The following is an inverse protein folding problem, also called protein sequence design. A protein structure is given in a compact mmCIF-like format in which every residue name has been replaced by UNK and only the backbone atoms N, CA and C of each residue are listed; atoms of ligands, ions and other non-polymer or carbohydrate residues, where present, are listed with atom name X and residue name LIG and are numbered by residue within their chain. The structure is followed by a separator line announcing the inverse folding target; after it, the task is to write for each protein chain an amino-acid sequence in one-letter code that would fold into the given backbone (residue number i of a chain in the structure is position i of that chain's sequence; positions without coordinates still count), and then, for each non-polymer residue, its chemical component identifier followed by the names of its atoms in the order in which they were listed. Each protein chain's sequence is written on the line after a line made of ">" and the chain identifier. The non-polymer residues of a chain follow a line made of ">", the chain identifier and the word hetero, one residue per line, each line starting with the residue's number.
data_IF_968081552090
#
_entry.id   IF_968081552090
#
_cell.length_a   1.000
_cell.length_b   1.000
_cell.length_c   1.000
_cell.angle_alpha   90.00
_cell.angle_beta   90.00
_cell.angle_gamma   90.00
#
_symmetry.space_group_name_H-M   'P 1'
#
loop_
_entity.id
_entity.type
_entity.pdbx_description
1 polymer ?
#
# COMPACT_ATOMS: atom_id res chain seq x y z
N UNK A 1 25.13 22.73 59.27
CA UNK A 1 23.73 22.33 59.52
C UNK A 1 22.79 23.07 58.56
N UNK A 2 23.17 23.09 57.12
CA UNK A 2 21.96 23.87 56.42
C UNK A 2 21.25 22.55 54.86
N UNK A 3 20.12 22.83 55.53
CA UNK A 3 19.55 21.76 54.30
C UNK A 3 19.30 22.58 53.16
N UNK A 4 19.89 22.37 51.62
CA UNK A 4 19.44 22.83 50.49
C UNK A 4 18.70 21.95 49.91
N UNK A 5 17.28 22.45 49.56
CA UNK A 5 16.32 21.48 49.13
C UNK A 5 16.47 21.55 47.38
N UNK A 6 16.95 20.13 46.84
CA UNK A 6 16.75 20.21 45.57
C UNK A 6 15.60 19.82 45.16
N UNK A 7 15.58 20.98 44.54
CA UNK A 7 13.90 20.87 43.63
C UNK A 7 14.29 20.05 42.06
N UNK A 8 14.17 19.06 42.40
CA UNK A 8 14.20 18.13 41.42
C UNK A 8 12.79 18.46 40.31
N UNK A 9 12.91 19.38 39.44
CA UNK A 9 12.18 19.63 37.97
C UNK A 9 12.36 18.22 37.50
N UNK A 10 11.32 17.52 37.77
CA UNK A 10 11.00 16.06 36.87
C UNK A 10 10.46 16.69 35.65
N UNK A 11 11.27 17.26 34.29
CA UNK A 11 10.54 17.46 32.91
C UNK A 11 9.98 15.87 32.87
N UNK A 12 8.63 16.14 32.55
CA UNK A 12 7.90 14.64 32.34
C UNK A 12 8.87 14.05 30.46
N UNK A 13 9.73 12.79 31.16
CA UNK A 13 10.29 12.09 30.12
C UNK A 13 9.36 11.50 29.57
N UNK A 14 8.72 11.88 28.23
CA UNK A 14 7.37 10.93 27.23
C UNK A 14 7.73 9.41 27.34
N UNK A 15 7.75 9.04 28.06
CA UNK A 15 7.69 7.41 27.81
C UNK A 15 7.41 6.73 26.40
N UNK A 16 8.16 6.72 26.00
CA UNK A 16 7.51 5.66 24.81
C UNK A 16 6.57 4.25 24.92
N UNK A 17 6.14 4.10 24.28
CA UNK A 17 4.73 3.48 25.04
C UNK A 17 5.36 2.11 23.95
N UNK A 18 5.40 0.93 24.24
CA UNK A 18 6.29 -0.44 23.54
C UNK A 18 5.30 -0.70 22.20
N UNK A 19 3.95 -0.52 22.65
CA UNK A 19 2.80 -0.77 21.57
C UNK A 19 2.01 0.43 20.66
N UNK A 20 2.83 1.83 20.68
CA UNK A 20 2.17 2.25 19.95
C UNK A 20 2.67 1.96 18.60
N UNK A 21 1.25 2.62 17.85
CA UNK A 21 1.06 2.10 16.16
C UNK A 21 0.00 3.07 15.41
N UNK A 22 0.53 3.62 14.23
CA UNK A 22 -0.94 4.24 13.53
C UNK A 22 -0.67 3.90 12.14
N UNK A 23 -1.44 4.13 11.32
CA UNK A 23 -1.57 4.02 9.73
C UNK A 23 -2.60 5.35 9.42
N UNK A 24 -2.79 5.89 8.57
CA UNK A 24 -3.17 7.07 7.74
C UNK A 24 -3.61 6.05 6.64
N UNK A 25 -4.26 6.87 5.88
CA UNK A 25 -4.93 6.43 4.49
C UNK A 25 -6.01 7.59 3.47
N UNK A 26 -6.25 7.18 2.41
CA UNK A 26 -7.23 8.18 2.17
C UNK A 26 -8.29 6.79 1.08
N UNK A 27 -9.31 7.01 1.37
CA UNK A 27 -10.27 6.24 0.91
C UNK A 27 -10.43 6.61 -0.81
N UNK A 28 -10.22 8.03 -1.30
CA UNK A 28 -10.62 8.28 -2.75
C UNK A 28 -10.13 9.62 -3.17
N UNK A 29 -10.09 10.08 -4.26
CA UNK A 29 -10.04 11.29 -5.14
C UNK A 29 -10.68 12.40 -4.83
N UNK A 30 -10.49 12.98 -4.37
CA UNK A 30 -11.27 14.66 -3.61
C UNK A 30 -11.44 15.31 -5.24
N UNK A 31 -12.82 15.88 -5.45
CA UNK A 31 -12.60 17.15 -6.50
C UNK A 31 -12.08 18.57 -5.85
N UNK A 32 -11.57 19.10 -6.48
CA UNK A 32 -11.74 21.02 -6.12
C UNK A 32 -12.89 21.26 -5.47
N UNK A 33 -12.40 22.23 -4.48
CA UNK A 33 -13.45 22.63 -3.23
C UNK A 33 -14.30 21.70 -2.24
N UNK A 34 -13.82 20.02 -2.74
CA UNK A 34 -14.09 19.40 -1.82
C UNK A 34 -13.26 19.33 0.06
N UNK A 35 -14.33 19.11 0.66
CA UNK A 35 -12.90 19.05 2.07
C UNK A 35 -12.48 17.51 2.03
N UNK A 36 -11.04 16.81 1.97
CA UNK A 36 -9.97 16.01 2.39
C UNK A 36 -10.22 15.81 3.43
N UNK A 37 -10.40 14.32 3.54
CA UNK A 37 -10.66 13.72 4.77
C UNK A 37 -9.57 12.20 4.89
N UNK A 38 -8.60 12.08 5.79
CA UNK A 38 -8.38 10.95 6.18
C UNK A 38 -8.75 10.31 7.25
N UNK A 39 -8.00 8.78 6.86
CA UNK A 39 -8.79 7.83 7.76
C UNK A 39 -7.34 7.30 8.56
N UNK A 40 -7.63 7.38 10.06
CA UNK A 40 -6.72 7.33 10.86
C UNK A 40 -6.74 6.01 11.60
N UNK A 41 -5.89 4.97 11.82
CA UNK A 41 -5.84 3.85 12.74
C UNK A 41 -5.05 4.15 14.12
N UNK A 42 -5.42 4.22 15.09
CA UNK A 42 -4.60 4.12 16.04
C UNK A 42 -5.15 3.32 17.18
N UNK A 43 -3.22 2.89 17.66
CA UNK A 43 -3.58 2.09 19.05
C UNK A 43 -2.33 2.68 20.20
N UNK A 44 -2.37 3.03 21.33
CA UNK A 44 -1.91 3.09 22.52
C UNK A 44 -1.04 5.06 22.11
N UNK A 45 -1.56 5.47 21.15
CA UNK A 45 -0.98 6.71 20.87
C UNK A 45 -2.06 8.11 21.45
N UNK A 46 -1.27 9.20 22.19
CA UNK A 46 -2.21 10.02 22.93
C UNK A 46 -2.34 11.71 21.71
N UNK A 47 -1.48 12.04 20.70
CA UNK A 47 -1.94 12.52 19.81
C UNK A 47 -0.93 12.64 18.85
N UNK A 48 -1.39 13.03 17.97
CA UNK A 48 -0.47 12.87 16.25
C UNK A 48 -0.62 14.18 15.79
N UNK A 49 0.51 14.57 15.39
CA UNK A 49 0.61 15.58 14.50
C UNK A 49 1.07 15.48 12.98
N UNK A 50 -0.12 16.08 12.40
CA UNK A 50 -0.17 16.34 11.14
C UNK A 50 0.32 16.95 10.34
N UNK A 51 0.75 17.01 8.90
CA UNK A 51 1.39 17.74 8.17
C UNK A 51 0.96 17.39 6.71
N UNK A 52 1.29 18.36 5.72
CA UNK A 52 0.11 18.27 4.71
C UNK A 52 1.30 18.88 3.61
N UNK A 53 1.92 18.50 2.30
CA UNK A 53 2.85 19.07 1.60
C UNK A 53 2.36 18.90 0.06
N UNK A 54 2.41 20.23 -0.79
CA UNK A 54 2.22 19.63 -2.26
C UNK A 54 3.38 19.30 -2.59
N UNK A 55 3.20 18.19 -3.73
CA UNK A 55 3.48 17.77 -4.33
C UNK A 55 3.99 18.65 -5.93
N UNK A 56 5.31 19.23 -6.14
CA UNK A 56 5.94 20.11 -6.79
C UNK A 56 5.82 19.60 -8.34
N UNK A 57 6.56 18.52 -8.40
CA UNK A 57 6.70 17.48 -9.64
C UNK A 57 5.74 15.98 -9.55
N UNK A 58 4.49 15.75 -9.43
CA UNK A 58 3.89 14.21 -9.61
C UNK A 58 4.49 13.29 -10.12
N UNK A 59 5.24 14.28 -11.12
CA UNK A 59 5.49 12.51 -11.96
C UNK A 59 6.83 12.26 -11.41
N UNK A 60 7.54 13.31 -11.40
CA UNK A 60 8.71 12.47 -10.87
C UNK A 60 8.69 12.07 -9.35
N UNK A 61 7.33 12.24 -8.66
CA UNK A 61 7.05 11.76 -7.34
C UNK A 61 6.49 10.05 -7.85
N UNK A 62 5.85 10.21 -8.80
CA UNK A 62 5.28 8.83 -8.87
C UNK A 62 5.95 7.89 -9.62
N UNK A 63 7.12 8.66 -10.67
CA UNK A 63 8.20 7.39 -10.87
C UNK A 63 9.06 7.04 -9.93
N UNK A 64 9.84 7.80 -9.21
CA UNK A 64 10.68 7.43 -8.02
C UNK A 64 9.74 6.67 -7.04
N UNK A 65 8.27 6.79 -6.78
CA UNK A 65 7.59 6.03 -5.74
C UNK A 65 7.81 4.19 -5.78
N UNK A 66 8.55 3.34 -5.13
CA UNK A 66 8.56 2.21 -5.18
C UNK A 66 7.74 1.44 -5.37
N UNK A 67 6.35 1.96 -4.80
CA UNK A 67 4.67 0.73 -4.68
C UNK A 67 3.48 2.63 -4.75
N UNK A 68 3.14 2.67 -5.77
CA UNK A 68 1.99 2.95 -5.39
C UNK A 68 0.59 2.58 -4.09
N UNK A 69 0.90 1.29 -3.97
CA UNK A 69 0.18 1.19 -3.09
C UNK A 69 0.66 1.59 -1.55
N UNK A 70 1.51 1.87 -1.51
CA UNK A 70 2.41 2.09 -0.11
C UNK A 70 3.89 2.77 0.06
N UNK A 71 4.42 3.71 1.08
CA UNK A 71 5.74 4.42 1.01
C UNK A 71 6.68 3.32 1.34
N UNK A 72 6.95 2.52 0.45
CA UNK A 72 7.99 1.42 0.80
C UNK A 72 8.17 0.74 2.02
N UNK A 73 6.65 0.76 2.73
CA UNK A 73 6.85 -0.07 4.34
C UNK A 73 5.94 -1.20 4.00
N UNK A 74 6.71 -2.05 3.71
CA UNK A 74 6.63 -3.23 3.45
C UNK A 74 5.83 -4.35 4.86
N UNK A 75 5.35 -5.10 5.36
CA UNK A 75 5.06 -5.84 7.07
C UNK A 75 6.26 -6.19 7.91
N UNK A 76 7.29 -5.91 7.30
CA UNK A 76 8.49 -5.75 8.09
C UNK A 76 9.70 -4.71 7.67
N UNK A 77 9.32 -3.33 7.91
CA UNK A 77 10.55 -2.15 8.06
C UNK A 77 11.21 -2.77 9.08
N UNK A 78 12.96 -2.91 8.77
CA UNK A 78 13.50 -2.52 9.20
C UNK A 78 13.10 -1.26 10.02
N UNK A 79 13.06 -1.04 11.50
CA UNK A 79 13.07 0.34 12.15
C UNK A 79 13.98 0.75 11.57
N UNK A 80 13.38 1.63 11.39
CA UNK A 80 14.51 3.23 11.01
C UNK A 80 15.12 3.60 11.92
N UNK A 81 16.39 3.14 12.25
CA UNK A 81 17.36 3.46 13.49
C UNK A 81 17.21 5.20 13.38
N UNK A 82 16.21 5.86 13.83
CA UNK A 82 16.83 7.27 14.43
C UNK A 82 17.79 6.72 15.60
N UNK A 83 18.98 7.77 14.90
CA UNK A 83 20.45 7.41 15.34
C UNK A 83 20.30 8.52 16.73
N UNK A 84 20.08 7.60 17.59
CA UNK A 84 19.53 8.29 19.37
C UNK A 84 21.37 7.25 19.37
N UNK A 85 22.78 8.58 19.63
CA UNK A 85 23.86 7.72 19.76
C UNK A 85 23.39 7.31 21.36
N UNK A 86 23.58 5.96 21.02
CA UNK A 86 23.87 4.53 22.38
C UNK A 86 22.83 4.99 22.97
N UNK A 87 21.81 4.48 23.32
CA UNK A 87 20.45 4.42 24.37
C UNK A 87 21.72 5.16 25.74
N UNK A 88 20.61 5.96 26.55
CA UNK A 88 21.63 6.20 27.70
C UNK A 88 21.76 5.11 28.69
N UNK A 89 22.15 5.12 29.94
CA UNK A 89 22.28 3.91 30.82
C UNK A 89 20.36 4.09 31.72
N UNK A 90 20.15 5.45 31.92
CA UNK A 90 18.81 5.45 32.10
C UNK A 90 17.58 4.71 30.93
N UNK A 91 17.92 4.89 30.17
CA UNK A 91 16.94 3.85 28.87
C UNK A 91 17.06 2.66 29.52
N UNK A 92 18.14 2.35 29.21
CA UNK A 92 18.79 0.47 29.14
C UNK A 92 17.67 0.30 30.85
N UNK A 93 18.28 1.04 32.04
CA UNK A 93 17.50 0.48 32.78
C UNK A 93 15.47 0.89 33.09
N UNK A 94 15.03 2.09 32.35
CA UNK A 94 13.42 2.32 32.09
C UNK A 94 12.88 0.80 30.98
N UNK A 95 13.69 0.53 30.00
CA UNK A 95 13.36 -0.75 29.22
C UNK A 95 13.35 -1.62 30.17
N UNK A 96 14.24 -2.13 30.89
CA UNK A 96 14.39 -3.51 31.85
C UNK A 96 13.03 -3.66 33.18
N UNK A 97 12.86 -1.88 33.63
CA UNK A 97 11.92 -1.88 34.94
C UNK A 97 10.53 -2.28 33.60
N UNK A 98 10.50 -1.61 32.58
CA UNK A 98 9.07 -1.77 31.88
C UNK A 98 9.13 -2.95 31.51
N UNK A 99 10.09 -4.08 31.08
CA UNK A 99 9.77 -4.96 30.93
C UNK A 99 8.99 -6.00 32.06
N UNK A 100 9.98 -5.89 33.19
CA UNK A 100 9.32 -6.64 34.80
C UNK A 100 7.85 -6.15 34.54
N UNK A 101 7.94 -4.89 34.53
CA UNK A 101 5.96 -4.58 34.76
C UNK A 101 5.48 -5.00 34.22
N UNK A 102 5.68 -5.24 32.67
CA UNK A 102 4.64 -6.03 31.89
C UNK A 102 4.59 -7.18 32.34
N UNK A 103 5.51 -8.43 32.37
CA UNK A 103 5.78 -9.32 32.90
C UNK A 103 4.77 -9.62 34.03
N UNK A 104 5.00 -8.43 35.20
CA UNK A 104 4.10 -8.39 36.81
C UNK A 104 2.38 -8.21 35.79
N UNK A 105 2.24 -7.54 35.09
CA UNK A 105 0.86 -7.24 34.58
C UNK A 105 0.24 -8.44 34.25
N UNK A 106 1.10 -8.88 33.12
CA UNK A 106 0.23 -10.23 32.14
C UNK A 106 0.37 -11.32 33.28
N UNK A 107 1.03 -11.60 34.61
CA UNK A 107 0.81 -12.49 35.28
C UNK A 107 -0.41 -12.46 35.92
N UNK A 108 -0.76 -11.09 36.33
CA UNK A 108 -1.94 -10.41 37.20
C UNK A 108 -2.78 -10.69 36.83
N UNK A 109 -2.73 -10.01 35.16
CA UNK A 109 -4.18 -10.02 34.25
C UNK A 109 -4.82 -11.63 33.95
N UNK A 110 -3.66 -12.65 34.17
CA UNK A 110 -3.73 -13.77 33.79
C UNK A 110 -4.57 -14.92 35.05
N UNK A 111 -4.60 -13.86 36.24
CA UNK A 111 -5.43 -14.42 37.57
C UNK A 111 -6.83 -14.28 37.12
N UNK A 112 -7.53 -13.29 36.67
CA UNK A 112 -8.88 -12.60 36.27
C UNK A 112 -9.42 -13.14 35.40
N UNK A 113 -10.67 -13.22 35.44
CA UNK A 113 -11.58 -13.98 34.52
C UNK A 113 -12.00 -13.05 33.21
N UNK A 114 -12.14 -13.41 31.85
CA UNK A 114 -12.52 -12.06 30.80
C UNK A 114 -13.59 -11.08 31.06
N UNK A 115 -14.56 -11.95 31.98
CA UNK A 115 -16.06 -10.96 32.55
C UNK A 115 -15.09 -9.93 33.76
N UNK A 116 -14.60 -10.38 34.33
CA UNK A 116 -13.99 -9.92 35.39
C UNK A 116 -12.95 -8.16 34.65
N UNK A 117 -12.36 -8.57 33.72
CA UNK A 117 -11.56 -7.77 33.06
C UNK A 117 -12.18 -6.49 32.36
N UNK A 118 -13.35 -6.83 32.11
CA UNK A 118 -14.24 -6.19 31.04
C UNK A 118 -14.72 -4.76 31.96
N UNK A 119 -15.48 -5.74 33.32
CA UNK A 119 -16.19 -4.88 34.41
C UNK A 119 -14.76 -3.83 34.61
N UNK A 120 -13.43 -4.06 34.94
CA UNK A 120 -13.15 -2.89 35.81
C UNK A 120 -12.58 -1.97 34.60
N UNK A 121 -12.45 -2.25 33.04
CA UNK A 121 -12.18 -1.15 32.26
C UNK A 121 -13.75 0.08 32.32
N UNK A 122 -14.46 -0.72 31.99
CA UNK A 122 -15.92 0.01 31.99
C UNK A 122 -16.60 0.97 33.50
N UNK A 123 -15.49 0.55 34.41
CA UNK A 123 -15.92 1.32 35.41
C UNK A 123 -14.85 3.10 35.57
N UNK A 124 -13.93 2.60 34.62
CA UNK A 124 -12.85 3.38 34.43
C UNK A 124 -13.08 4.49 33.47
N UNK A 125 -14.08 4.55 32.19
CA UNK A 125 -14.36 4.75 31.09
C UNK A 125 -15.25 5.81 31.31
N UNK A 126 -16.24 5.96 32.41
CA UNK A 126 -17.51 6.23 33.45
C UNK A 126 -17.35 7.66 33.56
N UNK A 127 -15.77 7.91 33.71
CA UNK A 127 -15.30 8.82 34.86
C UNK A 127 -14.77 10.32 34.26
N UNK A 128 -14.81 10.77 32.36
CA UNK A 128 -13.90 11.71 31.78
C UNK A 128 -14.51 11.26 30.47
N UNK A 129 -15.70 12.29 30.51
CA UNK A 129 -16.03 12.96 28.87
C UNK A 129 -14.91 14.49 28.88
N UNK A 130 -14.95 14.27 27.59
CA UNK A 130 -13.19 15.52 27.11
C UNK A 130 -14.35 16.63 26.58
N UNK A 131 -13.54 17.44 26.78
CA UNK A 131 -13.62 19.08 25.65
C UNK A 131 -12.57 19.35 24.61
N UNK A 132 -12.54 19.57 24.23
CA UNK A 132 -11.61 20.03 22.94
C UNK A 132 -11.03 21.09 23.05
N UNK A 133 -9.57 21.40 23.46
CA UNK A 133 -9.56 22.97 23.64
C UNK A 133 -8.02 23.00 22.03
N UNK A 134 -7.70 24.34 21.31
CA UNK A 134 -7.43 24.40 20.22
C UNK A 134 -5.68 24.73 20.60
N UNK A 135 -4.75 24.51 20.01
CA UNK A 135 -3.23 25.36 19.49
C UNK A 135 -2.62 25.75 20.60
N UNK A 136 -1.67 25.56 20.96
CA UNK A 136 -0.06 25.82 20.89
C UNK A 136 0.79 25.05 21.58
N UNK A 137 1.92 24.89 21.23
CA UNK A 137 2.95 24.51 21.48
C UNK A 137 3.89 23.52 20.94
N UNK A 138 5.44 23.56 20.36
CA UNK A 138 5.75 22.92 19.65
C UNK A 138 6.89 21.65 20.33
N UNK A 139 7.18 20.88 19.40
CA UNK A 139 8.53 20.39 19.49
C UNK A 139 9.20 20.20 17.97
N UNK A 140 10.14 20.76 17.85
CA UNK A 140 10.63 20.96 16.46
C UNK A 140 11.29 19.12 15.57
N UNK A 141 10.44 18.63 15.23
CA UNK A 141 10.94 17.32 14.48
C UNK A 141 10.94 17.88 12.80
N UNK A 142 12.69 17.80 12.30
CA UNK A 142 12.70 18.36 11.06
C UNK A 142 11.65 18.13 10.04
N UNK A 143 11.29 19.60 8.84
CA UNK A 143 10.21 19.24 8.05
C UNK A 143 11.35 18.99 6.99
N UNK A 144 10.54 17.60 6.14
CA UNK A 144 10.96 17.18 4.88
C UNK A 144 11.23 18.15 3.77
N UNK A 145 9.94 18.91 3.96
CA UNK A 145 10.42 19.98 2.94
C UNK A 145 9.67 21.65 3.98
N UNK A 146 10.08 22.47 3.90
CA UNK A 146 9.06 23.71 4.85
C UNK A 146 8.39 24.46 3.28
N UNK A 147 9.11 24.53 1.99
CA UNK A 147 8.50 25.31 1.32
C UNK A 147 7.17 24.72 0.41
N UNK A 148 6.98 23.21 1.00
CA UNK A 148 6.06 22.19 0.26
C UNK A 148 4.99 22.71 1.21
N UNK A 149 5.14 22.77 2.40
CA UNK A 149 4.12 22.87 3.41
C UNK A 149 2.99 23.00 3.47
N UNK A 150 2.09 23.03 3.44
CA UNK A 150 0.46 24.03 2.93
C UNK A 150 -0.76 23.58 4.25
N UNK A 151 -0.08 23.22 4.90
CA UNK A 151 -1.19 22.42 6.49
C UNK A 151 -0.12 21.71 7.67
N UNK A 152 -0.45 21.90 9.07
CA UNK A 152 -0.11 21.17 10.13
C UNK A 152 -1.50 21.55 11.27
N UNK A 153 -1.36 20.51 11.61
CA UNK A 153 -2.18 20.44 13.17
C UNK A 153 -1.88 19.39 14.11
N UNK A 154 -2.31 19.34 15.32
CA UNK A 154 -2.39 18.04 16.53
C UNK A 154 -3.30 18.40 16.86
N UNK A 155 -3.88 16.68 16.62
CA UNK A 155 -4.69 15.82 17.46
C UNK A 155 -4.64 15.02 18.25
N UNK A 156 -5.20 15.24 19.28
CA UNK A 156 -5.74 14.19 20.33
C UNK A 156 -6.35 13.22 20.30
N UNK A 157 -5.54 11.54 20.26
CA UNK A 157 -6.08 10.56 19.93
C UNK A 157 -6.58 9.62 21.19
N UNK A 158 -7.75 9.66 21.50
CA UNK A 158 -8.44 8.78 22.31
C UNK A 158 -7.79 7.99 23.10
N UNK A 159 -7.61 7.54 24.12
CA UNK A 159 -6.70 6.26 24.68
C UNK A 159 -7.60 5.09 24.26
N UNK A 160 -7.10 4.27 24.08
CA UNK A 160 -7.43 2.93 23.17
C UNK A 160 -7.27 2.57 21.65
N UNK A 161 -8.31 1.43 21.70
CA UNK A 161 -8.68 1.58 19.95
C UNK A 161 -9.27 2.65 18.87
N UNK A 162 -7.88 3.45 18.04
CA UNK A 162 -9.21 4.37 17.48
C UNK A 162 -9.24 4.28 16.02
N UNK A 163 -10.20 4.33 15.62
CA UNK A 163 -10.35 3.87 13.91
C UNK A 163 -11.53 5.38 13.81
N UNK A 164 -11.20 6.42 13.29
CA UNK A 164 -11.81 7.36 12.91
C UNK A 164 -11.74 8.25 11.51
N UNK A 165 -12.38 8.64 10.48
CA UNK A 165 -12.14 9.36 9.28
C UNK A 165 -12.07 10.26 10.21
N UNK A 166 -10.60 11.12 10.43
CA UNK A 166 -10.32 12.42 10.50
C UNK A 166 -10.29 13.64 9.56
N UNK A 167 -11.37 14.32 9.41
CA UNK A 167 -11.69 15.63 8.19
C UNK A 167 -9.97 16.68 8.46
N UNK A 168 -9.41 16.94 7.42
CA UNK A 168 -8.21 17.60 7.33
C UNK A 168 -8.92 18.80 7.54
N UNK A 169 -8.42 19.61 8.75
CA UNK A 169 -9.05 20.58 9.18
C UNK A 169 -8.47 21.82 8.10
N UNK A 170 -8.43 21.90 7.06
CA UNK A 170 -8.33 23.18 6.04
C UNK A 170 -9.55 23.35 5.14
N UNK A 171 -9.64 24.70 5.03
CA UNK A 171 -10.32 25.13 3.77
C UNK A 171 -9.78 24.24 2.50
N UNK A 172 -10.47 24.10 1.38
CA UNK A 172 -10.45 22.82 0.10
C UNK A 172 -9.21 23.49 -0.31
N UNK A 173 -8.49 22.24 -0.49
CA UNK A 173 -7.51 22.21 -1.20
C UNK A 173 -7.43 23.00 -2.67
N UNK A 174 -6.21 22.85 -3.24
CA UNK A 174 -6.05 23.28 -4.68
C UNK A 174 -5.81 21.93 -5.53
N UNK A 175 -6.28 22.01 -6.95
CA UNK A 175 -5.73 20.80 -7.55
C UNK A 175 -4.63 20.16 -7.65
N UNK A 176 -3.81 19.18 -7.32
CA UNK A 176 -2.67 18.30 -7.04
C UNK A 176 -1.96 17.22 -6.47
N UNK A 177 -1.62 17.05 -6.41
CA UNK A 177 -1.08 15.75 -5.86
C UNK A 177 -0.32 15.91 -4.52
N UNK A 178 -1.03 15.52 -2.80
CA UNK A 178 -0.65 15.92 -1.79
C UNK A 178 0.03 14.48 -0.99
N UNK A 179 1.41 14.84 -0.01
CA UNK A 179 1.95 13.91 0.52
C UNK A 179 0.53 14.51 2.16
N UNK A 180 0.48 13.49 3.02
CA UNK A 180 -0.28 13.59 4.18
C UNK A 180 1.22 12.80 5.19
N UNK A 181 1.72 13.54 6.00
CA UNK A 181 2.59 12.97 7.55
C UNK A 181 1.39 12.65 8.23
N UNK A 182 1.44 11.93 9.50
CA UNK A 182 1.38 11.76 10.57
C UNK A 182 3.13 11.44 11.28
N UNK A 183 2.55 12.00 12.56
CA UNK A 183 3.52 11.58 13.45
C UNK A 183 3.36 11.81 14.91
N UNK A 184 3.77 10.60 15.70
CA UNK A 184 3.86 11.07 17.21
C UNK A 184 5.33 11.81 17.67
N UNK A 185 5.66 12.20 16.77
CA UNK A 185 7.34 12.76 16.78
C UNK A 185 8.81 11.78 17.01
N UNK A 186 8.12 10.70 16.96
CA UNK A 186 8.76 9.19 16.93
C UNK A 186 8.90 8.32 15.44
N UNK A 187 7.58 7.94 15.33
CA UNK A 187 7.01 7.24 14.62
C UNK A 187 6.52 8.28 13.18
N UNK A 188 6.35 7.67 12.36
CA UNK A 188 5.82 8.37 10.88
C UNK A 188 5.06 7.35 10.03
N UNK A 189 4.00 7.96 9.83
CA UNK A 189 2.94 7.43 8.32
C UNK A 189 2.88 8.42 7.98
N UNK A 190 2.29 8.20 6.32
CA UNK A 190 2.39 8.63 5.22
C UNK A 190 1.12 7.83 4.59
N UNK A 191 0.32 9.23 3.15
CA UNK A 191 -0.83 8.69 2.48
C UNK A 191 -0.59 9.61 2.16
N UNK A 192 -1.25 9.70 0.50
CA UNK A 192 -1.33 10.69 -0.60
C UNK A 192 -2.55 10.69 -0.65
N UNK A 193 -3.06 12.18 -1.07
CA UNK A 193 -4.04 12.52 -1.26
C UNK A 193 -4.07 13.67 -2.50
N UNK A 194 -4.83 13.20 -3.58
CA UNK A 194 -5.10 13.50 -4.94
C UNK A 194 -6.28 14.40 -4.93
N UNK A 195 -6.35 16.18 -5.41
CA UNK A 195 -7.68 17.00 -5.51
C UNK A 195 -7.42 16.88 -7.13
N UNK A 196 -8.17 16.05 -7.95
CA UNK A 196 -8.54 15.94 -9.17
C UNK A 196 -9.66 16.28 -10.12
N UNK A 197 -9.98 16.66 -11.22
CA UNK A 197 -11.12 16.58 -11.84
C UNK A 197 -10.94 15.83 -13.10
N UNK A 198 -9.32 15.15 -13.17
CA UNK A 198 -9.04 14.04 -14.24
C UNK A 198 -9.50 12.91 -13.49
N UNK A 199 -10.46 12.02 -14.63
CA UNK A 199 -10.79 10.89 -14.30
C UNK A 199 -9.67 10.00 -14.94
N UNK A 200 -9.54 9.13 -14.73
CA UNK A 200 -9.09 7.73 -15.77
C UNK A 200 -9.11 6.60 -15.55
N UNK A 201 -9.52 5.89 -16.70
CA UNK A 201 -10.35 4.61 -16.73
C UNK A 201 -9.06 4.12 -17.47
N UNK A 202 -8.16 2.35 -17.07
CA UNK A 202 -8.00 1.86 -18.09
C UNK A 202 -8.29 0.45 -17.87
N UNK A 203 -7.63 -0.13 -19.15
CA UNK A 203 -7.93 -1.72 -19.54
C UNK A 203 -6.83 -2.25 -20.32
N UNK A 204 -6.38 -3.33 -19.48
CA UNK A 204 -5.18 -3.55 -19.94
C UNK A 204 -5.63 -5.34 -20.67
N UNK A 205 -4.52 -5.78 -21.73
CA UNK A 205 -4.58 -7.41 -22.77
C UNK A 205 -3.36 -7.17 -22.26
N UNK A 206 -2.77 -8.44 -23.06
CA UNK A 206 -1.62 -9.32 -23.45
C UNK A 206 -0.38 -8.33 -23.89
N UNK A 207 0.35 -7.19 -23.60
CA UNK A 207 0.86 -6.19 -24.32
C UNK A 207 0.43 -5.28 -24.55
N UNK A 208 -1.02 -4.53 -24.05
CA UNK A 208 -1.34 -3.99 -24.63
C UNK A 208 -2.15 -2.69 -23.99
N UNK A 209 -1.87 -1.63 -22.76
CA UNK A 209 -2.72 -0.71 -22.35
C UNK A 209 -3.84 0.09 -22.86
N UNK A 210 -5.03 0.72 -22.63
CA UNK A 210 -5.79 1.73 -23.15
C UNK A 210 -6.27 2.31 -21.76
N UNK A 211 -5.78 3.48 -21.74
CA UNK A 211 -5.79 4.54 -21.33
C UNK A 211 -6.97 5.54 -21.62
N UNK A 212 -7.94 6.09 -20.50
CA UNK A 212 -9.33 6.83 -21.65
C UNK A 212 -9.59 7.74 -20.16
N UNK A 213 -9.35 9.16 -20.56
CA UNK A 213 -9.41 10.35 -19.79
C UNK A 213 -10.51 10.83 -20.04
N UNK A 214 -11.12 11.23 -18.53
CA UNK A 214 -12.40 12.52 -18.64
C UNK A 214 -12.41 12.95 -17.55
N UNK A 215 -13.23 13.97 -17.44
CA UNK A 215 -13.67 14.87 -17.01
C UNK A 215 -14.84 14.22 -16.16
N UNK A 216 -14.08 14.05 -14.28
CA UNK A 216 -14.68 13.56 -13.96
C UNK A 216 -16.47 14.02 -13.12
N UNK A 217 -16.39 15.51 -13.57
CA UNK A 217 -17.68 15.64 -13.29
C UNK A 217 -19.01 15.81 -13.97
N UNK A 218 -18.33 15.47 -15.52
CA UNK A 218 -19.40 15.64 -16.84
C UNK A 218 -19.10 14.43 -17.71
N UNK A 219 -18.33 13.44 -17.31
CA UNK A 219 -18.12 12.46 -18.16
C UNK A 219 -17.36 12.25 -19.39
N UNK A 220 -16.74 14.33 -19.75
CA UNK A 220 -16.58 14.70 -20.99
C UNK A 220 -15.35 14.00 -21.08
N UNK A 221 -14.68 13.17 -22.67
CA UNK A 221 -13.59 13.05 -22.49
C UNK A 221 -12.70 14.46 -22.71
N UNK A 222 -11.62 14.32 -22.32
CA UNK A 222 -10.57 15.03 -22.43
C UNK A 222 -8.85 14.74 -23.41
N UNK A 223 -8.96 15.62 -24.20
CA UNK A 223 -7.85 15.27 -24.76
C UNK A 223 -6.68 16.20 -24.64
N UNK A 224 -5.36 15.67 -25.14
CA UNK A 224 -3.95 15.94 -25.30
C UNK A 224 -3.52 16.03 -23.18
N UNK A 225 -3.92 14.69 -22.83
CA UNK A 225 -3.71 14.33 -21.48
C UNK A 225 -2.67 13.79 -21.59
N UNK A 226 -0.81 14.11 -20.74
CA UNK A 226 -0.47 13.28 -20.70
C UNK A 226 -0.24 11.86 -20.60
N UNK A 227 -0.26 11.14 -20.71
CA UNK A 227 -0.30 9.35 -20.30
C UNK A 227 1.26 8.87 -20.30
N UNK A 228 1.43 8.49 -19.43
CA UNK A 228 2.81 7.66 -18.94
C UNK A 228 2.40 6.33 -18.76
N UNK A 229 3.71 5.32 -18.99
CA UNK A 229 3.10 3.95 -18.42
C UNK A 229 4.48 3.47 -17.75
N UNK A 230 4.55 3.00 -16.44
CA UNK A 230 5.96 2.04 -16.59
C UNK A 230 5.68 0.68 -15.98
N UNK A 231 6.87 -0.34 -15.88
CA UNK A 231 7.11 -1.32 -15.19
C UNK A 231 8.10 -1.15 -14.84
N UNK A 232 8.12 -2.10 -13.21
CA UNK A 232 9.51 -1.15 -12.15
C UNK A 232 10.33 -0.44 -12.76
N UNK A 233 9.68 0.19 -12.54
CA UNK A 233 10.25 1.77 -12.74
C UNK A 233 10.81 2.29 -13.76
N UNK A 234 10.97 1.20 -14.71
CA UNK A 234 11.11 1.94 -16.41
C UNK A 234 10.13 2.47 -16.73
N UNK A 235 10.21 3.08 -17.55
CA UNK A 235 8.98 4.12 -18.38
C UNK A 235 9.14 2.83 -19.73
N UNK A 236 7.91 2.63 -19.51
CA UNK A 236 7.51 1.79 -21.03
C UNK A 236 6.89 2.41 -22.34
N UNK A 237 6.20 3.20 -21.81
CA UNK A 237 5.24 3.97 -22.99
C UNK A 237 4.78 5.70 -22.09
N UNK A 238 4.99 6.26 -23.56
CA UNK A 238 4.76 7.93 -23.30
C UNK A 238 3.76 8.58 -24.59
N UNK A 239 2.61 9.02 -24.17
CA UNK A 239 1.70 9.14 -25.25
C UNK A 239 0.79 10.25 -24.73
N UNK A 240 0.25 11.21 -25.69
CA UNK A 240 -1.15 11.96 -25.54
C UNK A 240 -1.90 11.37 -25.93
N UNK A 241 -3.29 11.80 -24.59
CA UNK A 241 -4.75 11.47 -25.58
C UNK A 241 -5.34 11.98 -26.58
N UNK A 242 -5.75 11.08 -27.80
CA UNK A 242 -5.97 11.78 -28.75
C UNK A 242 -7.82 12.34 -28.79
N UNK A 243 -8.50 12.66 -29.35
CA UNK A 243 -9.67 14.31 -29.52
C UNK A 243 -11.17 13.00 -28.67
N UNK A 244 -10.55 11.84 -28.71
CA UNK A 244 -11.86 11.30 -28.04
C UNK A 244 -11.22 10.89 -26.34
N UNK A 245 -10.35 11.21 -25.85
CA UNK A 245 -9.69 10.81 -24.76
C UNK A 245 -9.18 10.11 -24.43
N UNK A 246 -8.56 9.27 -25.70
CA UNK A 246 -7.86 7.71 -25.80
C UNK A 246 -6.38 8.01 -25.57
N UNK A 247 -5.83 7.29 -24.93
CA UNK A 247 -4.24 6.78 -25.35
C UNK A 247 -4.03 4.87 -25.21
N UNK A 248 -3.34 4.82 -26.16
CA UNK A 248 -2.91 3.07 -26.32
C UNK A 248 -1.80 3.02 -26.42
N UNK A 249 -1.14 2.47 -25.11
CA UNK A 249 0.35 1.90 -25.11
C UNK A 249 0.45 0.33 -25.93
N UNK A 250 1.14 0.22 -26.78
CA UNK A 250 1.27 -1.22 -27.49
C UNK A 250 2.48 -1.78 -27.14
N UNK A 251 3.08 -2.69 -26.35
CA UNK A 251 4.13 -3.08 -25.82
C UNK A 251 4.42 -4.40 -26.28
N UNK A 252 5.57 -4.56 -26.67
CA UNK A 252 6.65 -6.63 -26.76
C UNK A 252 5.22 -6.85 -25.30
N UNK A 253 5.30 -8.39 -26.43
CA UNK A 253 4.88 -9.17 -25.22
C UNK A 253 6.03 -10.02 -24.20
N UNK A 254 5.87 -9.26 -23.11
CA UNK A 254 6.70 -10.36 -21.93
C UNK A 254 6.21 -10.07 -20.80
N UNK A 255 6.87 -10.37 -19.66
CA UNK A 255 6.54 -10.35 -18.79
C UNK A 255 6.58 -9.00 -17.50
N UNK A 256 5.70 -8.23 -16.96
CA UNK A 256 5.24 -6.82 -16.67
C UNK A 256 5.26 -6.85 -15.05
N UNK A 257 5.92 -6.51 -14.25
CA UNK A 257 5.92 -6.42 -12.98
C UNK A 257 5.36 -4.94 -12.52
N UNK A 258 4.69 -4.48 -11.29
CA UNK A 258 4.93 -3.24 -10.59
C UNK A 258 4.18 -2.05 -11.54
N UNK A 259 3.02 -2.73 -12.51
CA UNK A 259 2.77 -1.52 -13.48
C UNK A 259 2.19 -0.57 -12.83
N UNK A 260 2.08 0.84 -13.49
CA UNK A 260 1.57 2.01 -13.55
C UNK A 260 1.53 2.75 -14.42
N UNK A 261 0.35 3.52 -13.94
CA UNK A 261 -0.06 4.44 -15.59
C UNK A 261 -0.83 5.53 -14.69
N UNK A 262 0.37 6.58 -15.00
CA UNK A 262 -0.37 8.12 -15.04
C UNK A 262 -0.83 8.92 -15.97
N UNK A 263 -1.65 9.58 -15.77
CA UNK A 263 -2.36 10.81 -16.51
C UNK A 263 -2.36 12.32 -15.94
N UNK A 264 -1.46 13.04 -16.32
CA UNK A 264 -1.10 14.07 -16.31
C UNK A 264 -1.53 15.31 -17.40
N UNK A 265 -2.39 16.43 -16.74
CA UNK A 265 -3.03 17.91 -17.75
C UNK A 265 -2.67 18.69 -16.67
N UNK A 266 -1.85 19.41 -16.99
CA UNK A 266 -1.55 20.88 -16.04
C UNK A 266 -1.68 20.41 -14.47
N UNK A 267 -2.56 20.74 -13.62
CA UNK A 267 -2.34 20.33 -12.08
C UNK A 267 -3.05 19.28 -11.84
N UNK A 268 -3.95 18.56 -12.59
CA UNK A 268 -4.62 17.19 -12.76
C UNK A 268 -4.27 16.18 -12.79
N UNK A 269 -3.73 15.42 -12.09
CA UNK A 269 -3.23 14.11 -11.85
C UNK A 269 -3.90 13.31 -11.50
N UNK A 270 -3.70 11.55 -12.45
CA UNK A 270 -4.74 10.42 -12.00
C UNK A 270 -4.10 9.44 -12.23
N UNK A 271 -3.47 8.35 -10.97
CA UNK A 271 -2.82 7.60 -11.05
C UNK A 271 -3.45 6.06 -10.90
N UNK A 272 -3.10 5.04 -11.72
CA UNK A 272 -3.57 3.74 -11.50
C UNK A 272 -2.09 2.94 -11.35
N UNK A 273 -2.76 1.41 -10.64
CA UNK A 273 -1.67 0.35 -10.62
C UNK A 273 -2.79 -0.65 -11.24
N UNK A 274 -2.77 -1.13 -12.14
CA UNK A 274 -3.41 -2.33 -12.84
C UNK A 274 -2.58 -3.36 -12.56
N UNK A 275 -3.12 -4.72 -12.41
CA UNK A 275 -2.43 -5.86 -11.86
C UNK A 275 -1.90 -5.87 -13.54
N UNK A 276 -0.10 -6.26 -13.10
CA UNK A 276 0.84 -6.67 -14.14
C UNK A 276 0.50 -8.37 -14.78
N UNK A 277 -0.15 -9.21 -14.05
CA UNK A 277 -0.55 -10.26 -15.09
C UNK A 277 -1.54 -9.72 -15.68
N UNK A 278 -2.60 -8.82 -16.29
CA UNK A 278 -3.00 -8.61 -17.64
C UNK A 278 -2.52 -7.91 -18.38
N UNK A 279 -1.17 -6.81 -18.19
CA UNK A 279 -0.34 -6.79 -19.45
C UNK A 279 0.87 -7.87 -19.67
N UNK A 280 0.99 -8.36 -18.77
CA UNK A 280 2.23 -9.70 -19.26
C UNK A 280 1.12 -10.53 -19.80
N UNK A 281 2.20 -10.85 -21.23
CA UNK A 281 2.17 -12.08 -21.82
C UNK A 281 2.92 -13.13 -21.21
N UNK A 282 1.40 -14.21 -21.77
CA UNK A 282 2.31 -15.64 -21.20
C UNK A 282 2.15 -16.92 -22.34
N UNK A 283 3.07 -16.55 -23.50
CA UNK A 283 3.14 -17.18 -24.56
C UNK A 283 2.34 -18.57 -24.66
N UNK A 284 2.97 -18.94 -22.88
CA UNK A 284 2.88 -21.11 -22.50
C UNK A 284 1.66 -21.06 -22.02
N UNK A 285 0.72 -19.94 -21.76
CA UNK A 285 -0.59 -19.56 -21.23
C UNK A 285 -1.58 -19.98 -22.12
N UNK A 286 -1.15 -19.43 -23.67
CA UNK A 286 -1.55 -19.78 -24.68
C UNK A 286 -2.09 -21.48 -25.05
N UNK A 287 -1.11 -22.22 -24.46
CA UNK A 287 -1.42 -23.85 -25.23
C UNK A 287 -2.76 -24.06 -23.34
N UNK A 288 -3.92 -24.59 -24.26
CA UNK A 288 -4.58 -25.28 -23.40
C UNK A 288 -4.39 -27.12 -23.69
N UNK A 289 -4.38 -27.64 -23.05
CA UNK A 289 -4.00 -29.48 -23.19
C UNK A 289 -5.00 -29.94 -22.29
N UNK A 290 -5.62 -30.85 -23.00
CA UNK A 290 -6.08 -31.83 -21.86
C UNK A 290 -5.75 -33.35 -22.10
N UNK A 291 -5.20 -33.57 -21.10
CA UNK A 291 -4.13 -35.23 -21.35
C UNK A 291 -5.10 -35.97 -20.32
N UNK A 292 -5.40 -37.39 -20.62
CA UNK A 292 -6.08 -38.55 -20.50
C UNK A 292 -5.99 -39.90 -20.79
N UNK A 293 -6.14 -40.37 -19.48
CA UNK A 293 -6.05 -41.86 -20.33
C UNK A 293 -7.10 -42.83 -20.61
N UNK A 294 -7.36 -43.73 -21.19
CA UNK A 294 -8.51 -44.77 -21.14
C UNK A 294 -9.19 -44.90 -19.84
N UNK A 295 -8.37 -44.94 -18.69
CA UNK A 295 -8.94 -45.76 -17.33
C UNK A 295 -8.01 -44.59 -16.29
N UNK A 296 -8.41 -44.48 -15.26
CA UNK A 296 -7.65 -44.23 -14.40
C UNK A 296 -6.84 -44.82 -13.39
N UNK A 297 -6.56 -46.31 -13.49
CA UNK A 297 -5.92 -47.50 -12.91
C UNK A 297 -5.40 -48.38 -13.51
N UNK A 298 -3.93 -48.54 -13.51
CA UNK A 298 -3.29 -49.81 -14.69
C UNK A 298 -2.89 -50.87 -13.43
N UNK A 299 -2.84 -51.57 -13.70
CA UNK A 299 -1.49 -52.61 -12.79
C UNK A 299 -0.32 -53.07 -13.25
N UNK A 300 0.47 -53.70 -12.67
CA UNK A 300 1.78 -53.84 -13.52
C UNK A 300 1.47 -54.89 -14.52
N UNK A 301 2.44 -54.84 -15.84
CA UNK A 301 2.41 -55.22 -17.00
C UNK A 301 1.18 -54.80 -17.81
N UNK A 302 0.13 -54.24 -17.64
CA UNK A 302 -0.54 -53.22 -18.25
C UNK A 302 0.34 -52.25 -18.95
N UNK A 303 -0.45 -51.97 -20.71
CA UNK A 303 -0.06 -50.93 -21.14
C UNK A 303 -0.97 -50.08 -21.16
N UNK A 304 -0.26 -49.07 -20.79
CA UNK A 304 -1.04 -47.61 -20.70
C UNK A 304 -1.61 -47.02 -22.20
N UNK A 305 -2.39 -46.55 -22.48
CA UNK A 305 -2.84 -45.89 -23.79
C UNK A 305 -3.78 -44.53 -23.21
N UNK A 306 -3.00 -43.05 -23.58
CA UNK A 306 -2.92 -41.74 -23.43
C UNK A 306 -3.61 -41.15 -24.72
N UNK A 307 -3.97 -40.41 -24.12
CA UNK A 307 -4.81 -39.11 -25.04
C UNK A 307 -4.34 -37.90 -25.12
N UNK A 308 -3.75 -37.04 -25.91
CA UNK A 308 -3.26 -35.47 -25.38
C UNK A 308 -4.32 -35.02 -26.53
N UNK A 309 -5.07 -33.76 -26.32
CA UNK A 309 -5.38 -32.87 -26.93
C UNK A 309 -4.85 -31.59 -27.09
N UNK A 310 -4.17 -30.58 -27.65
CA UNK A 310 -3.75 -29.45 -27.81
C UNK A 310 -4.52 -28.56 -28.39
N UNK A 311 -4.52 -27.47 -28.07
CA UNK A 311 -4.60 -26.19 -28.95
C UNK A 311 -4.16 -24.70 -28.27
N UNK A 312 -4.01 -24.49 -29.32
CA UNK A 312 -3.59 -22.97 -29.05
C UNK A 312 -4.95 -22.14 -28.76
N UNK A 313 -4.73 -20.90 -28.12
CA UNK A 313 -5.45 -19.85 -27.95
C UNK A 313 -5.22 -18.76 -29.10
N UNK A 314 -6.34 -18.11 -29.52
CA UNK A 314 -6.16 -17.49 -30.58
C UNK A 314 -7.29 -16.10 -30.60
N UNK A 315 -6.78 -14.95 -29.77
CA UNK A 315 -8.22 -14.23 -29.04
C UNK A 315 -9.43 -14.76 -28.42
N UNK A 316 -10.38 -15.19 -28.45
CA UNK A 316 -12.11 -15.94 -28.45
C UNK A 316 -11.91 -17.41 -28.79
N UNK A 317 -10.48 -17.78 -29.66
CA UNK A 317 -10.73 -19.20 -30.72
C UNK A 317 -9.58 -19.99 -30.02
N UNK A 318 -10.14 -21.05 -30.54
CA UNK A 318 -9.11 -22.53 -30.39
C UNK A 318 -8.63 -22.45 -31.71
N UNK A 319 -6.99 -22.41 -31.83
CA UNK A 319 -6.56 -22.92 -32.83
C UNK A 319 -5.85 -24.69 -32.91
N UNK A 320 -5.69 -25.34 -33.78
CA UNK A 320 -5.21 -26.66 -34.05
C UNK A 320 -3.74 -25.86 -34.43
N UNK A 321 -2.25 -26.05 -32.85
CA UNK A 321 -1.33 -25.98 -33.76
C UNK A 321 -0.44 -26.69 -34.58
N UNK A 322 -0.48 -27.01 -35.51
CA UNK A 322 -0.17 -27.81 -36.19
C UNK A 322 0.91 -27.80 -37.27
N UNK A 323 2.34 -28.94 -37.14
CA UNK A 323 3.40 -28.39 -37.39
C UNK A 323 4.42 -28.60 -36.41
N UNK A 324 3.88 -27.85 -35.47
CA UNK A 324 4.70 -27.75 -34.02
C UNK A 324 5.15 -29.00 -33.38
N UNK A 325 6.49 -28.88 -32.59
CA UNK A 325 6.64 -30.04 -32.31
C UNK A 325 6.54 -30.11 -30.67
N UNK A 326 6.22 -30.96 -30.09
CA UNK A 326 6.04 -31.80 -28.63
C UNK A 326 6.38 -32.87 -28.32
N UNK A 327 6.52 -32.41 -26.82
CA UNK A 327 7.46 -33.25 -26.14
C UNK A 327 5.96 -34.23 -25.24
N UNK A 328 5.68 -35.42 -25.04
CA UNK A 328 5.66 -35.90 -23.88
C UNK A 328 6.60 -36.57 -23.08
N UNK A 329 6.29 -36.98 -22.23
CA UNK A 329 7.06 -37.73 -20.63
C UNK A 329 5.63 -38.26 -19.97
N UNK A 330 6.13 -39.35 -19.31
CA UNK A 330 5.77 -39.94 -18.30
C UNK A 330 6.51 -40.21 -16.95
N UNK A 331 6.38 -40.04 -15.98
CA UNK A 331 7.17 -40.00 -14.75
C UNK A 331 6.52 -40.78 -14.19
N UNK A 332 7.63 -41.60 -13.22
CA UNK A 332 7.35 -42.83 -11.96
C UNK A 332 7.12 -41.94 -10.67
N UNK A 333 6.55 -42.10 -9.41
CA UNK A 333 6.32 -41.75 -8.49
C UNK A 333 7.56 -40.39 -7.58
N UNK A 334 8.93 -40.92 -8.10
CA UNK A 334 10.13 -40.28 -7.54
C UNK A 334 10.38 -39.21 -9.09
N UNK A 335 9.42 -39.13 -9.73
CA UNK A 335 9.81 -38.32 -10.73
C UNK A 335 10.62 -39.10 -11.78
N UNK A 336 10.94 -40.24 -12.19
CA UNK A 336 12.02 -40.25 -12.90
C UNK A 336 10.81 -40.44 -14.11
N UNK A 337 11.70 -40.26 -15.35
CA UNK A 337 10.98 -40.26 -16.91
C UNK A 337 11.24 -42.08 -17.03
N UNK A 338 9.90 -42.51 -17.46
CA UNK A 338 9.47 -43.49 -17.85
C UNK A 338 9.48 -44.16 -19.45
N UNK A 339 8.64 -42.66 -19.99
CA UNK A 339 8.47 -42.56 -21.11
C UNK A 339 8.91 -40.98 -21.51
N UNK A 340 9.88 -41.19 -22.73
CA UNK A 340 9.86 -39.87 -23.32
C UNK A 340 9.73 -39.69 -25.23
N UNK A 341 8.89 -38.84 -26.04
CA UNK A 341 8.34 -39.11 -27.18
C UNK A 341 8.20 -38.17 -27.82
N UNK A 342 8.62 -37.57 -28.48
CA UNK A 342 8.86 -36.38 -29.20
C UNK A 342 7.46 -36.81 -30.56
N UNK A 343 6.59 -35.87 -31.06
CA UNK A 343 5.36 -35.80 -31.83
C UNK A 343 5.35 -34.37 -32.50
N UNK A 344 4.63 -34.51 -33.67
CA UNK A 344 4.52 -33.30 -34.85
C UNK A 344 2.75 -33.19 -34.79
N UNK A 345 2.66 -32.32 -34.56
CA UNK A 345 0.96 -32.08 -34.54
C UNK A 345 0.77 -31.61 -36.16
#
# INVERSE_FOLDING_TARGET
>A
MFFCFLVLFTLPVRAQNPNAYFSVSTSKTFSPGEKVSIHVYSTNVPALEFRVYRVKDPVAFFEHLENLHGFGMGRFAPKEQIEAPNPTLIERFHDWKHEVWVQIRDFIRMQFSPGSRAHIRESHAETQKSKSVTADVFAQVPLLNSSQLVARWRQEIRPGFYSETAQVPLPSLDKGVYVVEATDGTLRAYTIAMVTELGLITKTAPGQALAFTANRRTGAPISDVDVRVWSDQKQIGELKTDSSGLAQVVQPEARYQNVRILAVKDNDVAVLAPYSYNLSSNPQADWTGYVYTDRPVYRPTHTVHFKVILRTRSGEHYRVPAGEQVQSFIEDPNSKTVLQKNFTL
#
